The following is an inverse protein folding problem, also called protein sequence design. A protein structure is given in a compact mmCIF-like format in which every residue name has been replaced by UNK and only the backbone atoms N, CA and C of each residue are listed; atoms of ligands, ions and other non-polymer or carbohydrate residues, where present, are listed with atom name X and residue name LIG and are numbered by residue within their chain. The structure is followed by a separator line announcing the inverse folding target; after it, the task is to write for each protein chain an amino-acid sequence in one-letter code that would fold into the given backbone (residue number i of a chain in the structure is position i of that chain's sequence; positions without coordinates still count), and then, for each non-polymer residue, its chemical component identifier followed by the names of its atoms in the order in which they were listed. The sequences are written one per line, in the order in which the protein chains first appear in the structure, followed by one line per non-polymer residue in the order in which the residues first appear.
data_IF_517827631795
#
_entry.id   IF_517827631795
#
_cell.length_a   1.000
_cell.length_b   1.000
_cell.length_c   1.000
_cell.angle_alpha   90.00
_cell.angle_beta   90.00
_cell.angle_gamma   90.00
#
_symmetry.space_group_name_H-M   'P 1'
#
loop_
_entity.id
_entity.type
_entity.pdbx_description
1 polymer ?
#
# COMPACT_ATOMS: atom_id res chain seq x y z
N UNK A 1 1.15 -24.21 -6.79
CA UNK A 1 2.74 -23.72 -6.92
C UNK A 1 3.11 -22.49 -5.99
N UNK A 2 3.01 -21.66 -6.68
CA UNK A 2 3.68 -20.35 -6.14
C UNK A 2 3.20 -19.78 -4.17
N UNK A 3 1.93 -19.94 -4.38
CA UNK A 3 1.50 -19.90 -2.69
C UNK A 3 1.84 -20.61 -1.81
N UNK A 4 2.34 -21.57 -1.83
CA UNK A 4 3.13 -22.73 -0.85
C UNK A 4 4.64 -21.69 -0.50
N UNK A 5 5.10 -22.12 -1.85
CA UNK A 5 6.70 -20.89 -2.04
C UNK A 5 6.28 -19.65 -1.04
N UNK A 6 5.55 -18.56 -1.05
CA UNK A 6 5.46 -17.44 -0.51
C UNK A 6 4.93 -17.94 0.85
N UNK A 7 4.24 -18.28 1.38
CA UNK A 7 3.88 -19.13 2.68
C UNK A 7 4.70 -19.76 3.21
N UNK A 8 6.04 -20.50 2.78
CA UNK A 8 7.31 -20.97 3.22
C UNK A 8 8.09 -19.74 3.60
N UNK A 9 8.22 -18.79 2.65
CA UNK A 9 9.29 -17.48 3.35
C UNK A 9 8.44 -16.39 4.69
N UNK A 10 7.30 -16.74 4.56
CA UNK A 10 6.42 -16.12 5.49
C UNK A 10 6.43 -16.71 6.98
N UNK A 11 6.44 -18.59 6.76
CA UNK A 11 7.26 -19.38 8.18
C UNK A 11 8.41 -18.94 8.41
N UNK A 12 9.12 -18.97 7.47
CA UNK A 12 10.84 -18.42 7.74
C UNK A 12 11.17 -17.32 8.86
N UNK A 13 10.57 -16.33 8.03
CA UNK A 13 10.47 -14.90 8.75
C UNK A 13 9.64 -15.14 9.91
N UNK A 14 8.49 -15.74 10.23
CA UNK A 14 8.16 -15.61 11.10
C UNK A 14 8.82 -16.79 12.57
N UNK A 15 10.03 -17.27 12.03
CA UNK A 15 10.58 -18.09 12.81
C UNK A 15 11.56 -17.42 13.36
N UNK A 16 12.21 -16.37 13.19
CA UNK A 16 13.30 -15.53 13.44
C UNK A 16 12.98 -15.25 14.55
N UNK A 17 14.28 -15.98 15.79
CA UNK A 17 13.98 -15.69 17.50
C UNK A 17 13.74 -14.74 17.86
N UNK A 18 14.98 -13.79 17.17
CA UNK A 18 14.87 -12.43 17.45
C UNK A 18 13.16 -11.26 17.40
N UNK A 19 12.86 -11.58 16.53
CA UNK A 19 11.48 -11.55 15.90
C UNK A 19 10.19 -11.45 16.57
N UNK A 20 10.78 -12.63 17.31
CA UNK A 20 9.60 -12.98 18.23
C UNK A 20 8.72 -12.64 19.34
N UNK A 21 9.81 -11.50 20.26
CA UNK A 21 9.14 -10.84 20.88
C UNK A 21 8.33 -9.83 20.94
N UNK A 22 8.77 -9.20 19.35
CA UNK A 22 7.98 -8.11 19.16
C UNK A 22 6.47 -7.97 18.33
N UNK A 23 6.58 -9.68 17.60
CA UNK A 23 5.42 -10.20 17.05
C UNK A 23 4.37 -10.37 18.27
N UNK A 24 4.81 -10.99 19.56
CA UNK A 24 3.81 -11.18 20.42
C UNK A 24 3.37 -10.18 21.20
N UNK A 25 4.17 -9.10 21.33
CA UNK A 25 3.57 -8.19 22.09
C UNK A 25 2.89 -6.75 21.78
N UNK A 26 3.38 -6.19 20.73
CA UNK A 26 2.81 -5.23 19.45
C UNK A 26 2.31 -5.41 18.75
N UNK A 27 1.26 -5.03 18.56
CA UNK A 27 0.21 -4.85 17.25
C UNK A 27 1.07 -4.63 16.18
N UNK A 28 0.95 -5.36 15.12
CA UNK A 28 1.42 -4.93 13.79
C UNK A 28 0.44 -4.76 12.97
N UNK A 29 0.87 -4.12 11.87
CA UNK A 29 -0.13 -3.43 10.79
C UNK A 29 0.97 -3.07 9.47
N UNK A 30 0.81 -4.05 8.64
CA UNK A 30 1.56 -4.53 7.33
C UNK A 30 0.70 -3.91 5.95
N UNK A 31 1.56 -3.41 4.96
CA UNK A 31 1.47 -3.25 3.73
C UNK A 31 2.25 -4.68 2.90
N UNK A 32 2.18 -4.60 1.65
CA UNK A 32 3.21 -5.00 0.79
C UNK A 32 4.44 -4.56 -0.04
N UNK A 33 5.15 -4.85 -0.28
CA UNK A 33 5.90 -4.18 -1.28
C UNK A 33 6.24 -5.46 -2.51
N UNK A 34 6.45 -5.32 -3.72
CA UNK A 34 6.56 -6.39 -5.04
C UNK A 34 7.56 -7.73 -3.94
N UNK A 35 8.48 -7.38 -3.44
CA UNK A 35 8.74 -8.57 -3.00
C UNK A 35 7.74 -9.77 -2.19
N UNK A 36 6.93 -9.50 -1.23
CA UNK A 36 5.85 -10.09 -0.61
C UNK A 36 4.38 -10.29 -1.70
N UNK A 37 4.81 -9.02 -3.07
CA UNK A 37 3.36 -9.62 -3.91
C UNK A 37 3.66 -10.71 -5.15
N UNK A 38 5.82 -11.63 -4.91
CA UNK A 38 5.22 -12.80 -5.43
C UNK A 38 6.90 -12.51 -6.64
N UNK A 39 6.36 -11.52 -7.16
CA UNK A 39 7.48 -10.88 -8.89
C UNK A 39 8.39 -9.92 -8.26
N UNK A 40 9.28 -9.95 -8.39
CA UNK A 40 10.07 -8.15 -8.23
C UNK A 40 9.46 -7.14 -9.25
N UNK A 41 9.11 -5.89 -8.64
CA UNK A 41 8.86 -4.59 -9.77
C UNK A 41 7.20 -5.13 -10.72
N UNK A 42 6.84 -6.15 -9.80
CA UNK A 42 5.35 -6.44 -11.15
C UNK A 42 4.27 -5.45 -10.43
N UNK A 43 3.25 -5.43 -11.18
CA UNK A 43 1.91 -4.29 -10.52
C UNK A 43 0.70 -5.43 -11.30
N UNK A 44 -0.19 -4.73 -11.65
CA UNK A 44 -1.68 -5.11 -11.81
C UNK A 44 -1.75 -6.94 -12.90
N UNK A 45 -0.58 -7.15 -13.33
CA UNK A 45 -0.22 -8.06 -14.31
C UNK A 45 0.39 -8.71 -14.05
N UNK A 46 0.68 -8.87 -12.84
CA UNK A 46 0.95 -10.10 -12.37
C UNK A 46 0.09 -11.22 -12.20
N UNK A 47 0.63 -12.45 -11.85
CA UNK A 47 -0.42 -13.63 -12.63
C UNK A 47 -0.45 -14.39 -11.31
N UNK A 48 0.24 -13.54 -9.91
CA UNK A 48 -0.29 -14.51 -9.14
C UNK A 48 -0.45 -13.71 -8.03
N UNK A 49 -1.30 -12.40 -8.17
CA UNK A 49 -1.31 -11.34 -7.32
C UNK A 49 -2.74 -11.92 -6.16
N UNK A 50 -3.50 -12.88 -6.72
CA UNK A 50 -4.52 -13.16 -5.66
C UNK A 50 -3.96 -14.30 -5.33
N UNK A 51 -3.05 -15.23 -5.74
CA UNK A 51 -2.77 -16.10 -4.60
C UNK A 51 -1.87 -15.00 -3.69
N UNK A 52 -1.07 -14.29 -4.03
CA UNK A 52 -0.27 -13.41 -3.31
C UNK A 52 -1.06 -12.72 -2.21
N UNK A 53 -2.17 -12.18 -2.35
CA UNK A 53 -2.74 -11.43 -1.75
C UNK A 53 -4.00 -12.65 -0.58
N UNK A 54 -4.20 -13.79 -0.97
CA UNK A 54 -4.33 -15.04 -0.04
C UNK A 54 -3.40 -14.70 0.89
N UNK A 55 -1.93 -15.47 0.33
CA UNK A 55 -0.88 -15.62 1.58
C UNK A 55 -0.55 -15.11 2.54
N UNK A 56 -0.86 -12.83 1.84
CA UNK A 56 -0.44 -11.74 2.71
C UNK A 56 -1.86 -12.24 3.72
N UNK A 57 -2.66 -12.11 3.38
CA UNK A 57 -4.41 -12.50 4.56
C UNK A 57 -4.04 -13.10 5.34
N UNK A 58 -3.16 -14.36 5.43
CA UNK A 58 -2.70 -15.37 6.31
C UNK A 58 -2.08 -15.38 7.28
N UNK A 59 -1.02 -14.16 7.07
CA UNK A 59 0.07 -14.12 7.93
C UNK A 59 -0.02 -12.98 8.52
N UNK A 60 -1.27 -11.95 7.97
CA UNK A 60 -1.34 -10.68 8.66
C UNK A 60 -2.24 -10.66 9.15
N UNK A 61 -2.74 -9.76 10.46
CA UNK A 61 -3.93 -9.37 10.73
C UNK A 61 -4.36 -8.37 10.85
N UNK A 62 -4.25 -8.02 9.53
CA UNK A 62 -4.91 -6.40 8.93
C UNK A 62 -6.49 -6.05 9.67
N UNK A 63 -6.72 -4.82 10.01
CA UNK A 63 -8.12 -4.39 10.07
C UNK A 63 -8.96 -4.65 8.63
N UNK A 64 -8.62 -4.63 7.41
CA UNK A 64 -9.11 -4.80 6.33
C UNK A 64 -8.16 -5.00 4.88
N UNK A 65 -8.40 -5.81 4.15
CA UNK A 65 -7.93 -5.80 2.67
C UNK A 65 -8.79 -5.25 1.74
N UNK A 66 -8.94 -4.07 1.43
CA UNK A 66 -9.57 -3.47 0.38
C UNK A 66 -11.07 -3.36 0.57
N UNK A 67 -12.12 -3.56 -0.54
CA UNK A 67 -13.13 -3.21 -0.53
C UNK A 67 -13.85 -4.36 -1.00
N UNK A 68 -15.32 -4.55 -1.11
CA UNK A 68 -15.64 -5.78 -0.98
C UNK A 68 -15.51 -5.95 -2.98
N UNK A 69 -15.79 -4.77 -3.28
CA UNK A 69 -15.68 -4.90 -5.02
C UNK A 69 -14.10 -4.14 -5.35
N UNK A 70 -13.17 -4.30 -4.29
CA UNK A 70 -11.48 -3.59 -4.99
C UNK A 70 -11.06 -4.63 -4.05
N UNK A 71 -10.26 -5.34 -4.23
CA UNK A 71 -9.35 -6.29 -2.90
C UNK A 71 -7.79 -5.80 -3.20
N UNK A 72 -7.48 -5.92 -2.27
CA UNK A 72 -5.93 -5.38 -1.92
C UNK A 72 -5.40 -5.43 -0.62
N UNK A 73 -4.20 -4.87 -0.05
CA UNK A 73 -4.13 -4.48 1.31
C UNK A 73 -3.90 -2.96 1.18
N UNK A 74 -4.71 -2.61 1.42
CA UNK A 74 -5.02 -1.52 1.70
C UNK A 74 -6.47 -1.40 2.75
N UNK A 75 -6.04 -0.07 3.77
CA UNK A 75 -7.51 0.15 5.04
C UNK A 75 -7.08 1.52 5.63
N UNK A 76 -8.31 1.56 6.61
CA UNK A 76 -7.66 2.68 7.57
C UNK A 76 -7.62 2.21 8.79
N UNK A 77 -6.69 2.69 9.83
CA UNK A 77 -6.71 2.62 10.87
C UNK A 77 -6.33 4.05 11.96
N UNK A 78 -7.40 4.05 12.89
CA UNK A 78 -7.62 5.23 13.57
C UNK A 78 -7.07 5.10 15.25
N UNK A 79 -5.98 5.57 15.90
CA UNK A 79 -5.74 5.26 17.19
C UNK A 79 -5.18 6.63 17.31
N UNK A 80 -5.32 7.21 18.78
CA UNK A 80 -4.63 8.24 19.64
C UNK A 80 -5.10 9.68 18.93
N UNK A 81 -5.71 9.73 18.19
CA UNK A 81 -6.17 11.07 17.19
C UNK A 81 -5.33 11.35 15.97
N UNK A 82 -4.64 10.30 15.49
CA UNK A 82 -4.45 9.51 14.15
C UNK A 82 -4.50 8.81 13.47
N UNK A 83 -4.87 9.51 12.13
CA UNK A 83 -5.53 8.50 11.15
C UNK A 83 -4.55 8.02 10.35
N UNK A 84 -4.48 6.63 10.12
CA UNK A 84 -3.54 5.94 9.30
C UNK A 84 -4.25 5.29 8.07
N UNK A 85 -3.84 5.64 6.68
CA UNK A 85 -4.35 5.36 5.43
C UNK A 85 -3.32 4.33 5.00
N UNK A 86 -3.13 3.26 4.68
CA UNK A 86 -2.17 2.11 4.82
C UNK A 86 -2.88 1.74 2.90
N UNK A 87 -2.17 2.60 1.88
CA UNK A 87 -2.52 2.05 0.82
C UNK A 87 -1.77 1.06 -0.16
N UNK A 88 -2.20 0.18 -0.67
CA UNK A 88 -1.89 -1.10 -1.87
C UNK A 88 -0.96 -0.19 -2.94
N UNK A 89 0.20 -0.33 -3.40
CA UNK A 89 0.87 0.71 -5.10
C UNK A 89 1.23 -0.67 -5.80
N UNK A 90 0.31 -2.00 -5.51
CA UNK A 90 0.62 -2.93 -6.46
C UNK A 90 -0.52 -3.85 -7.33
N UNK A 91 -1.24 -3.73 -6.43
CA UNK A 91 -2.57 -4.58 -7.07
C UNK A 91 -3.45 -4.16 -8.14
N UNK A 92 -3.35 -2.67 -7.86
CA UNK A 92 -3.80 -1.95 -9.16
C UNK A 92 -3.05 -1.18 -10.28
N UNK A 93 -1.68 -1.32 -9.74
CA UNK A 93 -0.92 -0.81 -10.32
C UNK A 93 -1.02 -0.80 -11.90
N UNK A 94 -0.52 0.22 -12.75
CA UNK A 94 -0.33 0.00 -14.30
C UNK A 94 1.18 -0.29 -14.65
N UNK A 95 1.47 -1.20 -15.62
CA UNK A 95 2.87 -1.50 -16.20
C UNK A 95 3.88 -0.31 -16.16
N UNK A 96 4.90 -0.59 -15.53
CA UNK A 96 5.64 0.51 -15.29
C UNK A 96 6.42 0.79 -16.89
N UNK A 97 6.05 -0.02 -18.01
CA UNK A 97 6.28 0.35 -19.03
C UNK A 97 5.27 0.69 -20.23
N UNK A 98 3.74 1.24 -19.50
CA UNK A 98 3.28 2.16 -20.17
C UNK A 98 3.49 3.78 -20.13
N UNK A 99 2.92 4.19 -21.27
CA UNK A 99 3.75 5.65 -21.14
C UNK A 99 2.58 6.12 -20.54
N UNK A 100 3.43 7.00 -19.59
CA UNK A 100 2.60 8.46 -18.97
C UNK A 100 1.94 8.30 -19.59
N UNK A 101 0.54 8.89 -18.54
CA UNK A 101 -0.78 9.70 -19.12
C UNK A 101 -1.81 10.20 -18.53
N UNK A 102 -3.21 10.64 -18.63
CA UNK A 102 -3.88 11.07 -17.83
C UNK A 102 -5.02 10.03 -17.39
N UNK A 103 -4.72 8.36 -18.04
CA UNK A 103 -5.40 7.18 -17.82
C UNK A 103 -4.24 6.11 -16.91
N UNK A 104 -2.78 6.85 -16.67
CA UNK A 104 -1.91 5.63 -16.11
C UNK A 104 -2.03 5.55 -14.64
N UNK A 105 -2.27 5.12 -13.78
CA UNK A 105 -2.80 4.79 -12.49
C UNK A 105 -1.82 3.71 -11.78
N UNK A 106 -1.81 3.96 -10.22
CA UNK A 106 -1.02 3.43 -9.32
C UNK A 106 -2.27 2.56 -8.24
N UNK A 107 -2.95 3.52 -8.05
CA UNK A 107 -4.16 2.91 -6.92
C UNK A 107 -5.27 2.49 -7.44
N UNK A 108 -5.59 2.53 -9.03
CA UNK A 108 -6.79 2.04 -9.59
C UNK A 108 -7.64 3.35 -9.03
N UNK A 109 -8.72 3.37 -9.55
CA UNK A 109 -10.38 4.25 -9.53
C UNK A 109 -10.62 3.81 -8.32
N UNK A 110 -10.59 2.75 -7.58
CA UNK A 110 -11.79 2.29 -6.32
C UNK A 110 -10.66 3.11 -5.07
N UNK A 111 -10.14 2.76 -4.59
CA UNK A 111 -8.61 2.82 -4.22
C UNK A 111 -8.54 4.44 -3.49
N UNK A 112 -8.51 4.82 -5.01
CA UNK A 112 -7.99 6.78 -5.16
C UNK A 112 -9.61 7.04 -4.41
N UNK A 113 -10.45 6.82 -4.77
CA UNK A 113 -12.01 7.15 -4.52
C UNK A 113 -12.14 6.99 -2.60
N UNK A 114 -11.86 6.26 -2.45
CA UNK A 114 -11.89 5.19 -1.06
C UNK A 114 -10.93 6.43 -0.19
N UNK A 115 -9.54 6.77 -0.61
CA UNK A 115 -8.28 7.53 -0.08
C UNK A 115 -8.92 8.96 0.04
N UNK A 116 -9.56 9.73 -1.24
CA UNK A 116 -10.00 10.74 -1.17
C UNK A 116 -11.10 10.77 -0.12
N UNK A 117 -12.34 10.22 -0.29
CA UNK A 117 -13.42 9.86 1.12
C UNK A 117 -12.98 10.20 2.34
N UNK A 118 -12.22 9.21 2.36
CA UNK A 118 -11.49 8.79 4.15
C UNK A 118 -10.56 9.93 4.32
N UNK A 119 -10.06 10.76 3.52
CA UNK A 119 -8.97 11.97 3.88
C UNK A 119 -9.62 13.14 4.09
N UNK A 120 -11.11 13.06 3.35
CA UNK A 120 -11.88 14.18 3.59
C UNK A 120 -13.02 14.37 4.85
N UNK A 121 -13.70 13.03 5.14
CA UNK A 121 -14.27 12.42 6.54
C UNK A 121 -13.85 12.66 7.70
N UNK A 122 -12.35 12.56 7.50
CA UNK A 122 -11.47 12.47 8.86
C UNK A 122 -11.41 13.99 9.75
N UNK A 123 -11.78 13.82 10.72
CA UNK A 123 -11.37 15.12 12.26
C UNK A 123 -9.96 14.86 12.66
N UNK A 124 -9.18 14.09 12.08
CA UNK A 124 -7.92 13.49 13.04
C UNK A 124 -7.45 14.61 13.00
N UNK A 125 -6.31 15.30 13.99
CA UNK A 125 -5.57 16.21 13.41
C UNK A 125 -4.54 15.63 12.90
N UNK A 126 -4.02 14.62 12.83
CA UNK A 126 -2.76 14.08 12.11
C UNK A 126 -3.25 12.56 11.26
N UNK A 127 -2.87 12.47 10.42
CA UNK A 127 -3.54 12.07 8.90
C UNK A 127 -1.84 11.65 8.46
N UNK A 128 -1.57 10.19 8.40
CA UNK A 128 -0.55 9.31 7.82
C UNK A 128 -0.62 8.99 6.51
N UNK A 129 -0.46 9.02 5.27
CA UNK A 129 -0.17 7.96 4.04
C UNK A 129 0.86 7.12 4.17
N UNK A 130 0.49 5.79 4.56
CA UNK A 130 1.95 4.50 4.51
C UNK A 130 1.12 3.44 3.19
N UNK A 131 2.55 3.64 2.42
CA UNK A 131 2.77 3.18 1.33
C UNK A 131 4.58 2.85 1.20
N UNK A 132 4.68 1.29 0.27
CA UNK A 132 6.08 0.70 0.27
C UNK A 132 6.38 2.13 -1.17
N UNK A 133 8.19 1.62 -1.25
CA UNK A 133 8.94 2.05 -2.14
C UNK A 133 8.16 1.77 -3.49
N UNK A 134 8.30 2.92 -4.54
CA UNK A 134 7.94 2.83 -5.74
C UNK A 134 9.66 2.44 -6.70
N UNK A 135 9.58 1.02 -6.57
CA UNK A 135 10.79 0.76 -7.28
C UNK A 135 10.15 0.47 -8.55
N UNK A 136 11.26 0.92 -9.56
CA UNK A 136 10.82 0.84 -11.09
C UNK A 136 10.24 1.75 -11.30
N UNK A 137 9.99 2.97 -11.50
CA UNK A 137 9.71 3.90 -12.62
C UNK A 137 11.06 4.75 -12.00
N UNK A 138 11.94 5.34 -13.30
CA UNK A 138 13.03 6.05 -13.22
C UNK A 138 12.82 7.57 -12.07
N UNK A 139 13.55 7.74 -11.31
CA UNK A 139 13.58 9.27 -11.16
C UNK A 139 12.89 9.93 -11.99
N UNK A 140 12.30 10.82 -11.76
CA UNK A 140 12.23 12.28 -12.84
C UNK A 140 13.45 13.01 -12.56
N UNK A 141 13.79 13.75 -13.19
CA UNK A 141 15.26 15.06 -13.06
C UNK A 141 14.81 15.62 -11.79
N UNK A 142 13.69 15.50 -11.24
CA UNK A 142 13.07 16.59 -9.77
C UNK A 142 13.13 15.42 -8.76
N UNK A 143 13.79 14.27 -9.33
CA UNK A 143 13.27 13.22 -7.70
C UNK A 143 11.93 12.91 -7.44
N UNK A 144 11.41 13.18 -8.20
CA UNK A 144 9.93 12.58 -8.01
C UNK A 144 8.81 11.13 -8.52
N UNK A 145 8.57 10.10 -8.01
CA UNK A 145 8.29 9.50 -8.62
C UNK A 145 6.73 9.56 -8.88
N UNK A 146 5.62 8.96 -10.17
CA UNK A 146 4.58 9.58 -10.68
C UNK A 146 3.50 9.13 -9.80
N UNK A 147 3.82 7.62 -8.88
CA UNK A 147 2.83 7.72 -8.12
C UNK A 147 2.97 8.29 -6.94
N UNK A 148 4.14 8.81 -6.31
CA UNK A 148 4.36 10.29 -5.54
C UNK A 148 3.33 11.23 -6.02
N UNK A 149 3.41 11.81 -7.35
CA UNK A 149 2.85 13.00 -8.08
C UNK A 149 1.11 12.40 -8.08
N UNK A 150 0.83 11.65 -8.00
CA UNK A 150 -0.96 10.81 -8.24
C UNK A 150 -1.28 10.87 -6.52
N UNK A 151 -0.58 10.82 -5.28
CA UNK A 151 -0.66 11.01 -4.03
C UNK A 151 -0.76 12.33 -3.59
N UNK A 152 0.06 12.94 -4.07
CA UNK A 152 0.12 14.12 -3.88
C UNK A 152 -0.91 14.96 -4.43
N UNK A 153 -1.00 14.73 -5.67
CA UNK A 153 -2.67 15.37 -6.30
C UNK A 153 -4.18 15.21 -6.04
N UNK A 154 -4.26 13.93 -5.25
CA UNK A 154 -4.48 13.63 -4.30
C UNK A 154 -5.24 14.65 -3.03
N UNK A 155 -3.54 14.68 -2.20
CA UNK A 155 -3.71 15.72 -1.71
C UNK A 155 -3.70 16.85 -1.93
N UNK A 156 -3.89 17.07 -3.13
CA UNK A 156 -3.86 18.70 -3.42
C UNK A 156 -5.01 19.32 -3.42
N UNK A 157 -6.10 18.36 -3.93
CA UNK A 157 -7.42 18.52 -3.28
C UNK A 157 -7.90 19.52 -2.71
N UNK A 158 -8.55 21.08 -3.17
CA UNK A 158 -9.20 22.04 -2.16
C UNK A 158 -9.26 22.06 -0.74
N UNK A 159 -10.14 20.41 -0.59
CA UNK A 159 -10.37 19.95 0.71
C UNK A 159 -9.53 19.49 1.80
N UNK A 160 -7.69 19.43 1.76
CA UNK A 160 -7.13 19.53 2.43
C UNK A 160 -5.78 20.45 2.28
N UNK A 161 -6.67 21.32 1.89
CA UNK A 161 -5.57 22.61 2.21
C UNK A 161 -5.42 23.38 3.57
N UNK A 162 -4.15 23.53 4.44
CA UNK A 162 -4.15 23.96 5.41
C UNK A 162 -3.62 22.38 5.74
N UNK A 163 -3.33 21.16 6.02
CA UNK A 163 -2.49 19.96 6.18
C UNK A 163 -0.88 20.10 5.91
N UNK A 164 -0.39 20.05 7.16
CA UNK A 164 0.95 19.35 6.95
C UNK A 164 1.37 18.36 6.27
N UNK A 165 1.78 18.25 4.99
CA UNK A 165 1.96 16.99 4.43
C UNK A 165 3.35 16.31 4.89
N UNK A 166 2.98 15.20 5.68
CA UNK A 166 4.79 14.29 5.35
C UNK A 166 4.10 12.85 4.97
N UNK A 167 4.91 12.64 3.67
CA UNK A 167 4.91 11.07 3.39
C UNK A 167 5.77 10.36 4.54
N UNK A 168 5.36 9.02 4.75
CA UNK A 168 6.53 7.92 5.38
C UNK A 168 5.84 6.92 4.60
N UNK A 169 7.46 6.81 3.73
CA UNK A 169 7.75 5.28 2.80
C UNK A 169 8.38 4.29 3.95
N UNK A 170 8.05 3.31 3.48
CA UNK A 170 8.56 2.08 4.01
C UNK A 170 9.01 1.24 3.26
#
# INVERSE_FOLDING_TARGET
LYGKFLAEEYRSQRQVRSLQPVLRSIPNLAIWDDHDYGLNGHDRENPIKDVALKVFKDYWANPGYGLPDAPGVFFQYSYGGVDFFFLDGRYYRDPATMDDGPGKTMLGSKQLAWLKAGLKKSQAPFKFLIRSEMGGLPRKENGETPGHRAIMNAMNSSTLSGMKKSEVCC
#
